data_IF_525088712270
#
_entry.id   IF_525088712270
#
_cell.length_a   1.000
_cell.length_b   1.000
_cell.length_c   1.000
_cell.angle_alpha   90.00
_cell.angle_beta   90.00
_cell.angle_gamma   90.00
#
_symmetry.space_group_name_H-M   'P 1'
#
loop_
_entity.id
_entity.type
_entity.pdbx_description
1 polymer ?
#
# COMPACT_ATOMS: atom_id res chain seq x y z
N UNK A 1 18.93 15.95 -1.62
CA UNK A 1 18.41 15.88 -2.91
C UNK A 1 17.10 15.95 -2.31
N UNK A 2 16.21 16.08 -2.73
CA UNK A 2 14.74 16.43 -2.29
C UNK A 2 13.79 14.99 -2.82
N UNK A 3 13.44 14.20 -1.26
CA UNK A 3 12.76 13.08 -0.78
C UNK A 3 11.38 13.41 -1.55
N UNK A 4 10.87 13.90 -1.87
CA UNK A 4 9.63 14.25 -2.19
C UNK A 4 9.25 12.87 -3.15
N UNK A 5 8.23 12.19 -2.83
CA UNK A 5 7.52 11.54 -3.65
C UNK A 5 6.10 11.41 -4.34
N UNK A 6 5.96 10.75 -5.61
CA UNK A 6 4.45 11.34 -6.29
C UNK A 6 3.62 10.42 -5.51
N UNK A 7 4.29 8.87 -4.91
CA UNK A 7 3.00 7.95 -4.34
C UNK A 7 3.77 7.61 -3.01
N UNK A 8 2.90 7.56 -1.98
CA UNK A 8 2.98 7.09 -0.79
C UNK A 8 2.34 5.72 -0.55
N UNK A 9 2.34 4.39 -0.40
CA UNK A 9 1.35 3.60 0.14
C UNK A 9 1.55 2.88 1.38
N UNK A 10 0.51 2.99 2.23
CA UNK A 10 0.60 2.95 3.74
C UNK A 10 -0.57 1.62 4.16
N UNK A 11 0.52 0.75 4.58
CA UNK A 11 0.42 -0.67 5.16
C UNK A 11 0.14 -0.49 7.00
N UNK A 12 -1.18 -1.47 6.79
CA UNK A 12 -0.64 -2.18 8.54
C UNK A 12 0.17 -2.99 8.56
N UNK A 13 0.75 -4.12 8.38
CA UNK A 13 1.75 -4.58 8.03
C UNK A 13 2.32 -5.25 6.54
N UNK A 14 4.08 -5.37 6.61
CA UNK A 14 4.33 -5.66 5.67
C UNK A 14 3.70 -7.15 4.34
N UNK A 15 3.45 -7.18 3.65
CA UNK A 15 2.35 -7.41 2.41
C UNK A 15 1.17 -6.79 2.29
N UNK A 16 0.72 -6.03 3.17
CA UNK A 16 -0.78 -5.10 3.03
C UNK A 16 -0.99 -4.56 1.27
N UNK A 17 0.25 -4.06 1.01
CA UNK A 17 0.72 -3.30 -0.12
C UNK A 17 0.51 -4.09 -1.58
N UNK A 18 1.40 -5.25 -1.30
CA UNK A 18 1.65 -5.88 -2.40
C UNK A 18 0.73 -6.78 -2.84
N UNK A 19 -0.48 -7.23 -1.81
CA UNK A 19 -1.91 -7.55 -1.62
C UNK A 19 -3.34 -6.99 -2.55
N UNK A 20 -3.08 -5.56 -2.11
CA UNK A 20 -3.56 -4.96 -2.78
C UNK A 20 -3.46 -3.91 -4.18
N UNK A 21 -1.99 -3.22 -3.79
CA UNK A 21 -1.65 -2.31 -4.66
C UNK A 21 -0.17 -2.44 -5.39
N UNK A 22 0.29 -3.52 -5.56
CA UNK A 22 1.31 -3.69 -5.95
C UNK A 22 1.78 -3.64 -7.56
N UNK A 23 0.73 -3.82 -8.11
CA UNK A 23 0.55 -3.19 -9.92
C UNK A 23 0.99 -1.90 -9.96
N UNK A 24 0.15 -0.82 -8.67
CA UNK A 24 0.10 0.42 -9.40
C UNK A 24 1.55 1.28 -8.94
N UNK A 25 2.50 0.54 -7.58
CA UNK A 25 3.39 0.63 -7.35
C UNK A 25 4.87 0.39 -8.14
N UNK A 26 4.65 -0.94 -9.17
CA UNK A 26 5.01 -1.15 -9.76
C UNK A 26 5.10 -0.70 -11.42
N UNK A 27 4.08 0.21 -11.77
CA UNK A 27 3.83 0.99 -12.72
C UNK A 27 4.22 2.63 -12.44
N UNK A 28 4.12 2.63 -11.05
CA UNK A 28 4.76 4.20 -10.22
C UNK A 28 6.32 3.85 -11.23
N UNK A 29 6.72 3.26 -10.20
CA UNK A 29 8.67 2.98 -10.59
C UNK A 29 8.81 3.14 -12.10
N UNK A 30 7.91 2.05 -13.25
CA UNK A 30 8.18 1.83 -14.23
C UNK A 30 8.04 3.64 -15.11
N UNK A 31 7.18 4.08 -14.64
CA UNK A 31 7.31 5.98 -15.42
C UNK A 31 7.90 6.19 -14.80
N UNK A 32 9.51 5.90 -13.96
CA UNK A 32 9.99 6.95 -13.55
C UNK A 32 9.51 7.71 -12.46
N UNK A 33 8.64 7.52 -11.42
CA UNK A 33 8.26 8.23 -10.87
C UNK A 33 8.90 7.34 -9.33
N UNK A 34 8.42 8.36 -7.98
CA UNK A 34 9.10 8.06 -6.96
C UNK A 34 7.97 7.62 -5.80
N UNK A 35 8.14 6.08 -5.89
CA UNK A 35 7.35 5.36 -4.64
C UNK A 35 7.85 5.25 -3.62
N UNK A 36 7.21 4.75 -2.25
CA UNK A 36 7.53 4.35 -1.02
C UNK A 36 5.93 3.64 -0.77
N UNK A 37 6.85 2.47 0.06
CA UNK A 37 5.77 1.64 1.51
C UNK A 37 6.04 2.22 2.80
N UNK A 38 4.98 2.26 3.58
CA UNK A 38 5.41 2.53 4.96
C UNK A 38 4.58 2.02 5.44
N UNK A 39 5.00 0.82 6.12
CA UNK A 39 4.46 -0.11 7.03
C UNK A 39 4.61 0.37 8.76
N UNK A 40 3.44 0.53 9.03
CA UNK A 40 2.98 0.98 10.47
C UNK A 40 3.70 -0.36 11.46
N UNK A 41 3.82 -1.58 11.41
CA UNK A 41 4.63 -2.56 12.15
C UNK A 41 5.08 -3.91 11.21
N UNK A 42 5.62 -4.16 11.84
CA UNK A 42 7.10 -5.62 11.35
C UNK A 42 5.55 -6.51 11.47
N UNK A 43 4.61 -6.89 11.53
CA UNK A 43 4.22 -7.77 11.97
C UNK A 43 4.46 -8.89 12.83
N UNK A 44 4.93 -8.76 13.80
CA UNK A 44 5.83 -9.46 14.87
C UNK A 44 4.84 -10.40 15.58
N UNK A 45 3.73 -10.49 15.92
CA UNK A 45 2.60 -10.94 16.29
C UNK A 45 1.64 -12.38 15.46
N UNK A 46 2.54 -12.11 13.76
CA UNK A 46 1.91 -13.36 12.86
C UNK A 46 2.63 -14.72 13.58
N UNK A 47 1.36 -15.22 13.32
CA UNK A 47 1.66 -16.87 13.03
C UNK A 47 2.77 -17.41 12.61
N UNK A 48 3.11 -16.78 11.21
CA UNK A 48 4.43 -17.59 10.35
C UNK A 48 5.14 -16.47 10.54
N UNK A 49 6.76 -16.77 10.40
CA UNK A 49 7.61 -15.69 10.17
C UNK A 49 8.16 -14.95 11.51
N UNK A 50 9.61 -14.41 11.63
CA UNK A 50 9.38 -13.94 12.34
C UNK A 50 10.02 -11.70 12.17
N UNK A 51 9.73 -11.15 12.80
CA UNK A 51 9.56 -9.96 12.50
C UNK A 51 11.22 -9.21 11.81
N UNK A 52 12.38 -10.66 11.90
CA UNK A 52 13.64 -10.40 11.16
C UNK A 52 12.85 -11.13 9.55
N UNK A 53 12.61 -12.28 9.82
CA UNK A 53 11.92 -13.10 8.29
C UNK A 53 10.99 -12.20 7.29
N UNK A 54 10.43 -11.33 8.34
CA UNK A 54 9.32 -10.53 7.59
C UNK A 54 9.56 -9.26 7.14
N UNK A 55 10.67 -8.40 7.59
CA UNK A 55 11.57 -7.17 7.53
C UNK A 55 12.51 -7.82 5.87
N UNK A 56 12.92 -8.86 6.17
CA UNK A 56 13.99 -9.12 4.78
C UNK A 56 12.72 -9.33 4.03
N UNK A 57 12.30 -10.35 3.80
CA UNK A 57 10.37 -10.39 3.30
C UNK A 57 10.40 -9.14 2.40
N UNK A 58 10.11 -8.36 3.07
CA UNK A 58 9.41 -6.88 2.97
C UNK A 58 10.63 -5.96 2.08
N UNK A 59 11.56 -5.97 2.30
CA UNK A 59 12.44 -5.14 1.39
C UNK A 59 12.95 -6.09 0.13
N UNK A 60 13.01 -6.99 0.37
CA UNK A 60 13.12 -8.36 -0.80
C UNK A 60 11.51 -8.15 -2.05
N UNK A 61 10.95 -7.40 -1.32
CA UNK A 61 9.55 -7.23 -2.05
C UNK A 61 9.43 -6.10 -2.85
N UNK A 62 9.93 -5.27 -1.89
CA UNK A 62 10.28 -3.55 -2.63
C UNK A 62 10.73 -3.80 -3.79
N UNK A 63 12.00 -4.45 -3.42
CA UNK A 63 12.98 -4.34 -4.53
C UNK A 63 12.30 -4.75 -5.99
N UNK A 64 11.59 -5.60 -5.22
CA UNK A 64 11.17 -6.56 -6.72
C UNK A 64 9.84 -5.51 -7.39
N UNK A 65 9.36 -4.67 -6.66
CA UNK A 65 8.31 -3.62 -7.53
C UNK A 65 9.62 -2.57 -7.64
N UNK A 66 10.59 -1.99 -7.09
CA UNK A 66 11.94 -1.20 -7.59
C UNK A 66 11.01 0.27 -6.91
N UNK A 67 10.65 -0.03 -5.48
CA UNK A 67 10.44 0.61 -4.69
C UNK A 67 10.98 1.01 -3.58
N UNK A 68 11.24 2.34 -1.99
CA UNK A 68 11.11 2.67 -1.44
C UNK A 68 10.81 1.78 -0.04
N UNK A 69 10.85 1.21 1.18
CA UNK A 69 10.26 0.63 2.34
C UNK A 69 10.66 1.27 3.31
N UNK A 70 9.64 1.10 4.77
CA UNK A 70 10.27 1.52 5.39
C UNK A 70 9.21 1.45 6.53
N UNK A 71 9.83 1.02 7.30
CA UNK A 71 8.98 -0.08 8.62
C UNK A 71 8.94 0.78 9.77
N UNK A 72 7.71 1.46 10.74
CA UNK A 72 7.91 2.00 11.64
C UNK A 72 7.76 1.26 12.76
N UNK A 73 7.68 -0.01 12.50
CA UNK A 73 7.85 -0.87 14.33
C UNK A 73 6.59 -0.15 15.29
N UNK A 74 5.48 0.25 15.01
CA UNK A 74 4.60 0.30 16.01
C UNK A 74 3.85 -1.13 16.63
N UNK A 75 3.69 -1.26 17.62
CA UNK A 75 3.43 -2.73 18.35
C UNK A 75 2.60 -3.57 17.50
N UNK A 76 2.92 -4.55 16.80
CA UNK A 76 1.91 -5.45 16.25
C UNK A 76 0.77 -5.55 16.86
N UNK A 77 -0.74 -5.58 16.17
CA UNK A 77 -1.86 -6.25 16.66
C UNK A 77 -2.42 -4.99 18.05
N UNK A 78 -1.47 -4.28 18.16
CA UNK A 78 -1.70 -3.11 20.16
C UNK A 78 -1.40 -1.89 19.91
N UNK A 79 -0.84 -1.13 18.36
CA UNK A 79 -0.74 0.17 18.24
C UNK A 79 -2.53 0.66 17.98
N UNK A 80 -2.48 1.63 18.61
CA UNK A 80 -3.41 2.62 19.06
C UNK A 80 -3.76 4.00 18.53
N UNK A 81 -4.99 4.74 18.45
CA UNK A 81 -4.73 6.34 17.75
C UNK A 81 -4.49 7.19 18.54
N UNK A 82 -2.79 6.61 19.37
CA UNK A 82 -2.73 7.87 20.19
C UNK A 82 -1.68 8.98 19.13
N UNK A 83 -1.82 9.69 20.13
CA UNK A 83 -0.82 11.30 19.85
C UNK A 83 0.88 11.08 19.18
N UNK A 84 1.66 10.09 19.80
CA UNK A 84 2.62 8.83 19.77
C UNK A 84 2.44 8.60 18.24
N UNK A 85 1.61 7.70 18.44
CA UNK A 85 1.29 6.95 17.01
C UNK A 85 0.82 7.71 15.77
N UNK A 86 0.24 8.72 16.09
CA UNK A 86 -0.30 9.70 14.79
C UNK A 86 1.48 10.46 14.24
N UNK A 87 2.11 11.39 15.70
CA UNK A 87 3.17 11.80 15.34
C UNK A 87 3.99 11.04 14.41
N UNK A 88 4.54 9.80 14.77
CA UNK A 88 5.25 8.80 13.80
C UNK A 88 4.78 8.79 12.46
N UNK A 89 4.03 8.52 12.12
CA UNK A 89 3.38 9.28 10.88
C UNK A 89 3.65 10.26 10.09
N UNK A 90 3.06 11.15 10.94
CA UNK A 90 3.57 12.88 10.42
C UNK A 90 4.50 13.06 10.08
N UNK A 91 5.50 12.84 10.93
CA UNK A 91 6.97 12.96 10.39
C UNK A 91 7.77 12.18 9.17
N UNK A 92 6.68 10.85 9.01
CA UNK A 92 7.24 10.47 8.08
C UNK A 92 6.50 11.46 6.61
N UNK A 93 5.75 11.48 6.68
CA UNK A 93 4.68 12.59 5.65
C UNK A 93 5.34 13.73 5.74
N UNK A 94 5.42 14.59 6.34
CA UNK A 94 6.23 15.88 6.30
C UNK A 94 8.05 15.46 5.71
N UNK A 95 8.76 14.19 6.08
CA UNK A 95 10.08 14.10 5.34
C UNK A 95 9.76 13.70 3.93
N UNK A 96 8.96 12.73 3.96
CA UNK A 96 8.73 11.89 1.97
C UNK A 96 7.77 12.84 1.91
N UNK A 97 6.91 13.65 2.19
CA UNK A 97 5.99 14.61 0.93
C UNK A 97 5.39 14.28 -0.02
N UNK A 98 4.78 13.28 0.12
CA UNK A 98 3.81 12.49 -0.94
C UNK A 98 2.91 13.56 -1.43
N UNK A 99 2.72 13.37 -2.83
CA UNK A 99 2.01 13.95 -3.28
C UNK A 99 0.41 12.85 -3.38
N UNK A 100 0.78 11.53 -3.74
CA UNK A 100 -0.29 10.98 -3.67
C UNK A 100 -0.61 10.21 -2.27
N UNK A 101 -1.29 9.48 -1.22
CA UNK A 101 -1.01 8.74 -0.11
C UNK A 101 -2.35 7.57 -0.42
N UNK A 102 -1.88 6.62 -0.48
CA UNK A 102 -2.83 5.05 -0.97
C UNK A 102 -2.81 4.32 0.93
N UNK A 103 -3.97 4.69 1.50
CA UNK A 103 -3.89 4.04 2.64
C UNK A 103 -4.98 2.61 2.82
N UNK A 104 -5.17 1.83 3.82
CA UNK A 104 -5.77 0.95 3.83
C UNK A 104 -7.73 0.97 3.72
N UNK A 105 -8.50 -0.20 3.63
CA UNK A 105 -9.14 0.44 3.49
C UNK A 105 -10.23 0.65 5.17
N UNK A 106 -11.18 1.50 4.94
CA UNK A 106 -11.94 2.18 5.74
C UNK A 106 -12.61 0.92 6.38
N UNK A 107 -13.44 0.04 5.80
CA UNK A 107 -13.96 -1.08 6.35
C UNK A 107 -13.29 -2.29 5.82
N UNK A 108 -12.45 -2.96 7.24
CA UNK A 108 -11.75 -4.19 7.10
C UNK A 108 -11.98 -5.52 8.00
N UNK A 109 -11.92 -6.40 8.07
CA UNK A 109 -12.36 -7.52 8.83
C UNK A 109 -11.10 -7.55 10.14
N UNK A 110 -9.70 -7.07 9.64
CA UNK A 110 -8.50 -6.44 10.72
C UNK A 110 -8.56 -6.00 10.96
N UNK A 111 -8.73 -5.72 12.44
CA UNK A 111 -8.64 -4.68 13.09
C UNK A 111 -7.55 -3.40 12.93
N UNK A 112 -6.47 -3.91 12.87
CA UNK A 112 -5.42 -3.06 12.40
C UNK A 112 -5.59 -2.25 10.82
N UNK A 113 -6.29 -2.78 10.25
CA UNK A 113 -6.53 -1.87 9.07
C UNK A 113 -7.58 -1.03 9.13
N UNK A 114 -8.39 -1.18 9.71
CA UNK A 114 -9.37 0.24 10.29
C UNK A 114 -8.86 0.91 11.34
N UNK A 115 -7.86 0.62 11.81
CA UNK A 115 -6.71 1.44 13.10
C UNK A 115 -5.83 2.15 12.13
N UNK A 116 -5.48 1.61 11.23
CA UNK A 116 -4.65 2.24 10.07
C UNK A 116 -5.08 3.11 9.42
N UNK A 117 -5.96 2.79 8.74
CA UNK A 117 -6.91 3.76 8.13
C UNK A 117 -7.17 4.98 8.95
N UNK A 118 -7.70 5.39 9.81
CA UNK A 118 -8.14 6.23 10.57
C UNK A 118 -7.19 7.40 11.34
N UNK A 119 -5.87 6.22 11.94
CA UNK A 119 -4.68 6.75 12.52
C UNK A 119 -4.22 8.03 11.03
N UNK A 120 -3.85 6.95 10.11
CA UNK A 120 -3.12 7.90 8.86
C UNK A 120 -3.86 8.57 8.19
N UNK A 121 -5.20 8.69 8.57
CA UNK A 121 -6.12 9.74 7.52
C UNK A 121 -6.40 10.94 8.58
N UNK A 122 -6.19 11.18 9.68
CA UNK A 122 -5.76 12.39 10.46
C UNK A 122 -4.04 12.54 10.24
N UNK A 123 -3.69 11.97 10.50
CA UNK A 123 -2.41 12.55 10.38
C UNK A 123 -1.89 13.00 8.92
N UNK A 124 -2.14 12.60 8.14
CA UNK A 124 -2.48 12.95 6.60
C UNK A 124 -2.84 14.70 6.58
N UNK A 125 -3.98 15.09 7.39
CA UNK A 125 -4.68 16.22 8.11
C UNK A 125 -3.58 16.77 8.98
N UNK A 126 -2.82 16.64 9.72
CA UNK A 126 -2.74 17.42 11.01
C UNK A 126 -1.32 17.92 10.52
N UNK A 127 -0.71 16.69 9.25
CA UNK A 127 0.66 16.78 9.27
C UNK A 127 1.28 18.13 7.84
N UNK A 128 -0.12 18.70 7.77
CA UNK A 128 -0.49 20.42 7.19
C UNK A 128 -0.61 20.93 7.92
N UNK A 129 -0.12 20.88 9.22
CA UNK A 129 -0.71 22.06 10.11
C UNK A 129 0.59 22.47 10.33
N UNK A 130 0.76 23.88 10.64
CA UNK A 130 2.06 24.92 10.30
C UNK A 130 2.42 24.58 11.75
N UNK A 131 1.40 24.72 12.85
CA UNK A 131 1.91 24.91 14.29
C UNK A 131 1.47 23.63 15.03
N UNK A 132 1.38 22.65 14.04
CA UNK A 132 1.39 21.04 14.99
C UNK A 132 2.95 20.88 15.49
N UNK A 133 3.16 20.26 16.56
CA UNK A 133 4.21 19.92 17.31
C UNK A 133 4.85 18.84 16.88
N UNK A 134 5.42 18.83 15.26
CA UNK A 134 5.90 17.52 14.74
C UNK A 134 6.84 17.86 13.54
N UNK A 135 8.47 17.27 13.60
CA UNK A 135 9.32 17.47 13.20
C UNK A 135 8.93 17.61 11.50
N UNK A 136 9.55 18.66 11.24
CA UNK A 136 10.10 18.93 9.70
C UNK A 136 8.83 20.15 9.02
N UNK A 137 8.89 20.52 7.60
CA UNK A 137 8.20 21.43 7.40
C UNK A 137 6.61 20.99 7.13
N UNK A 138 5.35 21.47 7.53
CA UNK A 138 4.00 21.04 6.99
C UNK A 138 3.89 20.72 5.46
N UNK A 139 3.61 19.28 5.52
CA UNK A 139 3.04 18.72 4.28
C UNK A 139 1.40 18.24 4.24
N UNK A 140 0.92 18.82 3.47
CA UNK A 140 -0.57 17.44 2.83
C UNK A 140 -0.08 16.73 1.90
N UNK A 141 -0.77 15.68 1.63
CA UNK A 141 -0.66 14.71 0.71
C UNK A 141 -1.95 15.57 -0.61
N UNK A 142 -1.79 15.62 -1.52
CA UNK A 142 -2.56 16.56 -2.10
C UNK A 142 -3.80 15.18 -3.06
N UNK A 143 -3.79 14.15 -2.93
CA UNK A 143 -5.07 13.09 -2.95
C UNK A 143 -4.61 11.85 -1.95
N UNK A 144 -6.17 11.92 -1.81
CA UNK A 144 -5.88 10.53 -0.66
C UNK A 144 -6.86 9.36 -1.61
N UNK A 145 -6.13 8.29 -1.46
CA UNK A 145 -7.17 7.08 -2.04
C UNK A 145 -6.95 5.95 -1.09
N UNK A 146 -7.92 4.72 -1.05
CA UNK A 146 -7.76 3.60 -0.13
C UNK A 146 -7.43 2.40 -0.97
N UNK A 147 -7.33 1.46 -0.72
CA UNK A 147 -7.54 0.02 -0.94
C UNK A 147 -9.10 -0.31 -0.88
N UNK A 148 -9.44 -1.18 -1.41
CA UNK A 148 -10.64 -1.65 -1.08
C UNK A 148 -10.66 -3.16 -0.01
N UNK A 149 -11.67 -3.48 1.24
CA UNK A 149 -11.62 -4.12 2.31
C UNK A 149 -12.53 -5.32 1.67
N UNK A 150 -12.80 -6.27 2.66
CA UNK A 150 -13.63 -7.51 2.25
C UNK A 150 -14.94 -7.02 1.04
N UNK A 151 -15.62 -5.83 1.65
CA UNK A 151 -17.07 -5.63 0.93
C UNK A 151 -17.07 -4.03 0.14
N UNK A 152 -16.17 -3.82 -0.28
CA UNK A 152 -15.81 -2.47 -0.95
C UNK A 152 -17.20 -1.57 -1.53
N UNK A 153 -17.90 -2.07 -2.50
CA UNK A 153 -18.96 -2.44 -3.44
C UNK A 153 -18.12 -1.53 -4.48
N UNK A 154 -18.79 -0.68 -5.23
CA UNK A 154 -18.03 -0.38 -6.40
C UNK A 154 -16.82 0.73 -6.28
N UNK A 155 -15.74 0.16 -7.10
CA UNK A 155 -14.56 1.10 -7.18
C UNK A 155 -14.90 2.59 -7.80
N UNK A 156 -14.21 3.41 -7.43
CA UNK A 156 -13.96 4.69 -7.85
C UNK A 156 -13.08 5.11 -8.95
N UNK A 157 -11.73 4.39 -9.05
CA UNK A 157 -11.11 4.40 -10.16
C UNK A 157 -10.75 2.76 -10.03
N UNK A 158 -10.47 2.29 -11.56
CA UNK A 158 -9.55 0.81 -11.74
C UNK A 158 -8.32 1.35 -12.66
N UNK A 159 -7.35 0.16 -12.54
CA UNK A 159 -6.39 0.81 -12.90
C UNK A 159 -5.62 -0.61 -14.30
N UNK A 160 -5.60 -0.66 -15.20
CA UNK A 160 -4.55 -1.45 -15.79
C UNK A 160 -3.51 -2.29 -15.48
N UNK A 161 -3.16 -3.07 -14.87
CA UNK A 161 -2.06 -3.38 -14.18
C UNK A 161 -1.09 -4.74 -14.89
N UNK A 162 -1.95 -5.09 -15.79
CA UNK A 162 -1.45 -6.17 -17.33
C UNK A 162 0.21 -5.99 -17.01
N UNK A 163 0.26 -5.02 -17.96
CA UNK A 163 1.57 -4.82 -17.92
C UNK A 163 3.15 -4.91 -17.29
N UNK A 164 2.68 -4.54 -15.67
CA UNK A 164 3.64 -5.57 -15.06
C UNK A 164 2.71 -6.36 -13.88
N UNK A 165 1.72 -7.06 -14.02
CA UNK A 165 1.46 -8.35 -13.39
C UNK A 165 2.27 -9.45 -13.18
N UNK A 166 3.21 -9.66 -13.73
CA UNK A 166 4.33 -10.86 -13.94
C UNK A 166 5.32 -10.32 -11.88
N UNK A 167 5.56 -8.94 -12.30
CA UNK A 167 6.70 -8.40 -11.56
C UNK A 167 6.06 -7.95 -10.39
N UNK A 168 3.98 -7.64 -10.03
CA UNK A 168 3.49 -7.59 -8.88
C UNK A 168 3.24 -9.03 -8.38
N UNK A 169 3.19 -10.05 -9.12
CA UNK A 169 3.40 -11.42 -8.10
C UNK A 169 4.48 -11.89 -7.76
N UNK A 170 5.46 -11.48 -8.44
CA UNK A 170 6.95 -11.33 -7.93
C UNK A 170 7.38 -10.73 -6.29
N UNK A 171 6.58 -9.83 -6.53
CA UNK A 171 6.89 -9.08 -5.11
C UNK A 171 5.98 -9.86 -4.03
N UNK A 172 4.67 -10.14 -4.34
CA UNK A 172 4.18 -10.67 -3.27
C UNK A 172 4.27 -12.58 -2.60
N UNK A 173 5.07 -12.79 -4.25
CA UNK A 173 5.92 -14.43 -4.03
C UNK A 173 7.23 -14.65 -3.08
N UNK A 174 8.10 -13.40 -3.12
CA UNK A 174 8.80 -12.74 -1.58
C UNK A 174 8.50 -12.68 -0.61
N UNK A 175 7.18 -12.76 -0.17
CA UNK A 175 6.67 -13.24 1.14
C UNK A 175 6.27 -14.48 1.51
N UNK A 176 7.39 -15.40 1.05
CA UNK A 176 7.29 -17.24 1.59
C UNK A 176 6.82 -17.75 3.01
N UNK A 177 7.20 -16.68 3.71
CA UNK A 177 6.45 -17.23 5.08
C UNK A 177 5.19 -16.94 5.18
N UNK A 178 4.49 -16.33 4.50
CA UNK A 178 3.22 -15.78 4.91
C UNK A 178 2.31 -16.70 3.93
N UNK A 179 2.81 -16.81 2.42
CA UNK A 179 1.95 -17.42 1.23
C UNK A 179 2.30 -18.61 0.93
N UNK A 180 3.42 -18.95 1.45
CA UNK A 180 3.92 -20.28 0.78
C UNK A 180 3.04 -21.78 1.31
N UNK A 181 2.38 -22.57 0.93
CA UNK A 181 2.03 -23.69 1.68
C UNK A 181 3.86 -24.35 2.37
N UNK A 182 3.32 -24.63 3.67
CA UNK A 182 4.44 -25.38 4.22
C UNK A 182 3.53 -26.41 5.48
N UNK A 183 4.12 -27.73 4.99
CA UNK A 183 3.31 -28.64 5.88
C UNK A 183 3.11 -28.66 7.72
N UNK A 184 4.61 -28.30 7.56
CA UNK A 184 5.63 -27.90 8.86
C UNK A 184 5.61 -26.72 9.36
N UNK A 185 4.65 -26.02 8.98
CA UNK A 185 3.86 -24.84 9.52
C UNK A 185 2.77 -24.45 9.93
N UNK A 186 2.13 -23.73 11.10
CA UNK A 186 1.18 -23.52 11.53
C UNK A 186 0.20 -22.96 10.44
N UNK A 187 -0.46 -23.53 9.78
CA UNK A 187 -1.47 -23.06 8.62
C UNK A 187 -2.56 -21.52 9.06
N UNK A 188 -2.41 -20.74 8.55
CA UNK A 188 -3.19 -19.33 8.27
C UNK A 188 -3.73 -19.33 6.94
N UNK A 189 -5.00 -18.17 7.04
CA UNK A 189 -6.00 -17.72 6.21
C UNK A 189 -4.86 -17.63 4.65
N UNK A 190 -3.86 -16.84 4.69
CA UNK A 190 -3.23 -16.42 3.78
C UNK A 190 -1.88 -17.60 3.15
N UNK A 191 -1.89 -18.47 3.76
CA UNK A 191 -0.76 -19.14 3.62
C UNK A 191 -1.78 -20.59 2.60
N UNK A 192 -3.21 -20.33 2.87
CA UNK A 192 -3.82 -21.14 1.81
C UNK A 192 -3.96 -20.82 0.26
N UNK A 193 -3.51 -21.50 -0.28
CA UNK A 193 -3.41 -21.53 -2.06
C UNK A 193 -4.82 -20.92 -2.42
N UNK A 194 -6.22 -21.26 -1.56
CA UNK A 194 -7.12 -20.29 -2.22
C UNK A 194 -7.20 -18.66 -1.75
N UNK A 195 -6.28 -18.27 -1.04
CA UNK A 195 -6.12 -16.63 -0.78
C UNK A 195 -5.41 -16.28 -2.12
N UNK A 196 -4.11 -16.69 -2.51
CA UNK A 196 -3.38 -16.43 -3.70
C UNK A 196 -4.97 -16.44 -5.23
N UNK A 197 -5.33 -17.26 -4.87
CA UNK A 197 -6.15 -17.52 -6.28
C UNK A 197 -7.32 -16.40 -6.12
N UNK A 198 -7.77 -15.80 -4.54
CA UNK A 198 -8.35 -14.70 -4.25
C UNK A 198 -7.88 -13.48 -4.84
N UNK A 199 -6.32 -13.18 -4.76
CA UNK A 199 -5.71 -11.60 -4.99
C UNK A 199 -6.02 -12.26 -6.96
N UNK A 200 -5.66 -13.03 -7.53
CA UNK A 200 -6.07 -13.30 -9.02
C UNK A 200 -6.97 -12.66 -9.23
N UNK A 201 -8.18 -13.82 -8.63
CA UNK A 201 -9.44 -13.77 -9.05
C UNK A 201 -9.96 -11.78 -9.40
N UNK A 202 -9.78 -11.42 -8.03
CA UNK A 202 -10.03 -9.71 -7.78
C UNK A 202 -9.36 -9.05 -8.76
N UNK A 203 -8.45 -9.22 -9.08
CA UNK A 203 -7.30 -8.81 -10.21
C UNK A 203 -8.03 -8.73 -11.56
N UNK A 204 -8.63 -10.14 -11.94
CA UNK A 204 -9.47 -10.04 -13.08
C UNK A 204 -10.69 -9.68 -13.40
N UNK A 205 -11.46 -9.71 -11.78
CA UNK A 205 -12.92 -9.20 -11.84
C UNK A 205 -12.56 -7.67 -12.04
N UNK A 206 -11.63 -6.79 -11.08
CA UNK A 206 -11.44 -5.42 -11.98
C UNK A 206 -10.89 -5.08 -13.26
N UNK A 207 -10.18 -6.16 -14.10
CA UNK A 207 -9.93 -6.03 -15.24
C UNK A 207 -11.11 -6.25 -16.19
N UNK A 208 -11.89 -7.45 -15.91
CA UNK A 208 -13.27 -7.25 -16.74
C UNK A 208 -14.11 -5.88 -16.94
N UNK A 209 -14.09 -5.27 -15.85
CA UNK A 209 -14.67 -3.85 -16.21
C UNK A 209 -14.43 -2.65 -16.97
N UNK A 210 -12.66 -3.17 -17.44
CA UNK A 210 -12.20 -2.21 -18.46
C UNK A 210 -11.47 -3.23 -19.63
N UNK A 211 -11.81 -4.33 -19.80
CA UNK A 211 -11.39 -4.75 -20.68
C UNK A 211 -9.56 -5.43 -20.71
N UNK A 212 -9.17 -5.12 -19.53
CA UNK A 212 -7.77 -5.69 -18.73
C UNK A 212 -7.72 -7.23 -19.11
N UNK A 213 -6.50 -7.56 -18.70
CA UNK A 213 -6.40 -9.01 -18.22
C UNK A 213 -6.40 -8.93 -16.21
N UNK A 214 -5.78 -7.80 -15.89
CA UNK A 214 -5.70 -7.48 -14.55
C UNK A 214 -5.22 -6.30 -14.00
N UNK A 215 -6.27 -5.97 -13.32
CA UNK A 215 -6.51 -4.39 -12.50
C UNK A 215 -6.24 -4.53 -11.29
N UNK A 216 -6.02 -3.48 -10.29
CA UNK A 216 -6.38 -3.03 -9.07
C UNK A 216 -7.47 -1.53 -9.15
N UNK A 217 -7.82 -1.60 -8.12
CA UNK A 217 -9.18 -0.69 -8.12
C UNK A 217 -8.58 0.19 -6.59
N UNK A 218 -9.12 1.37 -6.73
CA UNK A 218 -8.85 2.24 -5.60
C UNK A 218 -10.19 2.75 -5.39
N UNK A 219 -10.40 3.31 -4.27
CA UNK A 219 -11.53 4.67 -3.84
C UNK A 219 -10.73 5.65 -3.06
N UNK A 220 -11.88 6.62 -3.32
CA UNK A 220 -11.32 8.16 -2.65
C UNK A 220 -12.24 9.03 -2.50
N UNK A 221 -11.89 10.28 -1.99
CA UNK A 221 -13.04 10.98 -1.54
C UNK A 221 -13.54 11.50 -2.58
N UNK A 222 -14.73 12.10 -2.59
CA UNK A 222 -15.26 12.52 -3.77
C UNK A 222 -15.81 14.28 -3.55
N UNK A 223 -15.66 14.80 -4.27
CA UNK A 223 -15.52 14.48 -5.96
C UNK A 223 -13.84 13.97 -6.15
N UNK A 224 -13.31 13.45 -7.38
CA UNK A 224 -11.96 12.92 -7.32
C UNK A 224 -10.87 13.69 -7.63
N UNK A 225 -9.46 14.09 -6.68
CA UNK A 225 -8.95 14.79 -7.02
C UNK A 225 -8.55 15.23 -8.40
N UNK A 226 -8.14 15.83 -9.02
CA UNK A 226 -7.64 16.06 -10.39
C UNK A 226 -6.09 16.07 -10.02
N UNK A 227 -5.09 15.59 -9.19
CA UNK A 227 -4.10 15.53 -9.13
C UNK A 227 -3.81 13.86 -8.92
N UNK A 228 -5.03 12.89 -8.29
CA UNK A 228 -5.08 11.41 -8.45
C UNK A 228 -4.73 11.11 -9.72
N UNK A 229 -6.35 11.69 -10.79
CA UNK A 229 -6.64 11.38 -12.42
C UNK A 229 -5.32 11.90 -13.15
N UNK A 230 -4.82 12.97 -12.89
CA UNK A 230 -3.07 13.38 -13.22
C UNK A 230 -1.94 12.53 -13.40
N UNK A 231 -1.71 12.01 -12.11
CA UNK A 231 -1.07 10.98 -11.54
C UNK A 231 -1.28 9.51 -12.57
N UNK A 232 -2.03 9.37 -12.16
CA UNK A 232 -2.61 7.66 -12.74
C UNK A 232 -2.57 7.88 -14.56
N UNK A 233 -2.58 9.46 -15.29
CA UNK A 233 -2.22 9.72 -16.49
C UNK A 233 -0.88 9.56 -16.75
N UNK A 234 -0.35 9.78 -16.05
CA UNK A 234 1.55 9.44 -15.90
C UNK A 234 1.85 8.02 -16.64
N UNK A 235 1.05 7.10 -15.06
CA UNK A 235 1.52 5.96 -14.78
C UNK A 235 0.79 4.91 -15.86
N UNK A 236 -0.07 5.27 -16.59
CA UNK A 236 -0.42 4.35 -17.77
C UNK A 236 -0.08 4.88 -18.98
N UNK A 237 0.56 5.45 -19.26
CA UNK A 237 1.12 6.33 -20.80
C UNK A 237 1.89 4.85 -21.50
N UNK A 238 0.95 4.38 -22.22
CA UNK A 238 2.40 3.35 -22.79
C UNK A 238 3.68 3.54 -23.08
N UNK A 239 4.81 2.74 -23.42
CA UNK A 239 5.76 3.05 -23.55
C UNK A 239 5.65 4.02 -25.20
N UNK A 240 7.02 5.10 -25.49
CA UNK A 240 6.76 5.10 -26.85
C UNK A 240 7.23 3.80 -27.45
N UNK A 241 6.28 3.62 -28.84
CA UNK A 241 7.21 2.64 -29.66
C UNK A 241 8.03 2.63 -30.35
N UNK A 242 8.80 2.75 -30.07
CA UNK A 242 10.27 2.94 -30.59
C UNK A 242 10.44 2.00 -32.15
#
# INVERSE_FOLDING_TARGET
MNDDLDLLVLGAHPDDAEVHVGGLLALTARAGLRAAILDLTSGDLGTRGTAATRRAEAMAAAEQLGVQRIILDLPDARFDESEANRLAIMAQLRRLRPAILVLPAPEDRHPDHRRAFRLAREAAYYAGLRNYPCPGEPWRPRALAWVGGENPGAPDLVLDVSPVWTQRMAALDAFGSQFRADPAAAPTRISDPAFRRGVEGRAMHWGSLILADWAEALWTERPIPQELLAFLARIQRPEPRG
#
